data_IF_218455145736
#
_entry.id   IF_218455145736
#
_cell.length_a   1.000
_cell.length_b   1.000
_cell.length_c   1.000
_cell.angle_alpha   90.00
_cell.angle_beta   90.00
_cell.angle_gamma   90.00
#
_symmetry.space_group_name_H-M   'P 1'
#
loop_
_entity.id
_entity.type
_entity.pdbx_description
1 polymer ?
#
# COMPACT_ATOMS: atom_id res chain seq x y z
N UNK A 1 22.83 -7.12 -0.22
CA UNK A 1 21.88 -7.47 0.82
C UNK A 1 21.18 -6.27 1.39
N UNK A 2 19.54 -6.06 1.18
CA UNK A 2 19.00 -5.14 1.66
C UNK A 2 17.62 -5.69 1.91
N UNK A 3 18.30 -5.62 3.13
CA UNK A 3 16.80 -5.87 4.13
C UNK A 3 16.74 -4.04 5.03
N UNK A 4 15.67 -3.64 4.50
CA UNK A 4 15.73 -2.48 5.42
C UNK A 4 14.64 -2.52 6.58
N UNK A 5 15.45 -3.01 8.08
CA UNK A 5 14.50 -3.27 8.66
C UNK A 5 14.00 -2.01 9.67
N UNK A 6 12.80 -1.67 9.20
CA UNK A 6 11.53 -1.19 10.43
C UNK A 6 10.45 -1.55 9.84
N UNK A 7 9.60 -2.81 11.21
CA UNK A 7 8.81 -3.59 10.63
C UNK A 7 7.77 -3.04 9.80
N UNK A 8 8.06 -3.79 8.29
CA UNK A 8 6.70 -3.94 7.20
C UNK A 8 6.52 -5.06 7.72
N UNK A 9 5.23 -4.94 7.72
CA UNK A 9 3.94 -6.15 7.80
C UNK A 9 4.09 -6.82 6.49
N UNK A 10 4.16 -7.78 6.94
CA UNK A 10 4.49 -9.21 5.52
C UNK A 10 3.76 -8.78 4.09
N UNK A 11 2.94 -7.58 4.28
CA UNK A 11 2.00 -7.77 3.06
C UNK A 11 1.64 -6.15 2.59
N UNK A 12 2.68 -4.72 2.98
CA UNK A 12 2.41 -3.81 3.29
C UNK A 12 3.90 -3.61 1.67
N UNK A 13 3.82 -2.30 0.93
CA UNK A 13 5.27 -2.24 0.36
C UNK A 13 6.05 -1.47 1.01
N UNK A 14 7.24 -2.34 0.36
CA UNK A 14 8.91 -1.34 0.79
C UNK A 14 8.84 -0.26 0.40
N UNK A 15 9.92 1.12 0.71
CA UNK A 15 9.65 2.24 0.37
C UNK A 15 10.19 1.75 -0.46
N UNK A 16 11.18 1.43 -1.52
CA UNK A 16 11.88 0.93 -2.57
C UNK A 16 10.73 0.91 -3.51
N UNK A 17 9.88 0.33 -3.47
CA UNK A 17 8.59 -0.67 -4.41
C UNK A 17 7.89 1.00 -4.31
N UNK A 18 7.51 1.48 -3.50
CA UNK A 18 6.93 3.10 -3.51
C UNK A 18 6.72 3.90 -3.98
N UNK A 19 8.77 3.95 -3.90
CA UNK A 19 9.11 4.93 -5.01
C UNK A 19 8.92 4.79 -6.15
N UNK A 20 8.94 3.39 -6.79
CA UNK A 20 8.30 3.13 -8.27
C UNK A 20 7.38 3.34 -8.35
N UNK A 21 5.79 3.18 -7.55
CA UNK A 21 4.55 3.40 -7.44
C UNK A 21 3.84 4.55 -7.30
N UNK A 22 4.50 5.39 -6.83
CA UNK A 22 4.04 6.42 -6.53
C UNK A 22 4.13 7.48 -7.29
N UNK A 23 4.56 7.88 -8.39
CA UNK A 23 4.54 8.58 -9.55
C UNK A 23 4.08 8.62 -10.52
N UNK A 24 3.33 7.06 -10.51
CA UNK A 24 2.11 6.11 -11.38
C UNK A 24 0.96 6.68 -10.63
N UNK A 25 0.89 7.11 -9.81
CA UNK A 25 -0.46 7.27 -9.02
C UNK A 25 -1.43 8.89 -9.70
N UNK A 26 -2.13 9.18 -10.04
CA UNK A 26 -2.60 10.16 -10.69
C UNK A 26 -2.70 10.87 -9.40
N UNK A 27 -2.36 12.32 -9.00
CA UNK A 27 -2.81 13.04 -7.95
C UNK A 27 -4.54 13.46 -8.75
N UNK A 28 -5.43 12.99 -7.80
CA UNK A 28 -6.81 13.40 -7.82
C UNK A 28 -7.17 14.77 -8.17
N UNK A 29 -7.70 15.31 -9.25
CA UNK A 29 -7.76 16.64 -9.87
C UNK A 29 -8.97 17.37 -9.15
N UNK A 30 -9.92 16.39 -9.17
CA UNK A 30 -11.00 16.39 -8.91
C UNK A 30 -11.89 15.73 -7.68
N UNK A 31 -13.01 16.03 -7.09
CA UNK A 31 -13.26 15.17 -5.89
C UNK A 31 -12.91 14.93 -4.25
N UNK A 32 -13.20 13.85 -3.39
CA UNK A 32 -12.98 14.23 -1.96
C UNK A 32 -11.57 13.79 -1.87
N UNK A 33 -10.60 14.23 -1.04
CA UNK A 33 -9.10 14.58 -1.05
C UNK A 33 -9.16 12.46 -0.56
N UNK A 34 -8.61 11.59 -1.36
CA UNK A 34 -8.29 10.29 -0.60
C UNK A 34 -7.57 10.18 0.62
N UNK A 35 -7.69 8.98 1.04
CA UNK A 35 -6.79 9.21 2.15
C UNK A 35 -5.30 8.77 1.61
N UNK A 36 -4.27 9.08 2.51
CA UNK A 36 -2.83 9.08 2.23
C UNK A 36 -2.45 7.98 1.34
N UNK A 37 -2.30 7.93 -0.30
CA UNK A 37 -2.35 7.01 -1.63
C UNK A 37 -1.47 5.69 -1.12
N UNK A 38 -0.07 5.62 0.14
CA UNK A 38 0.45 4.58 0.22
C UNK A 38 -0.35 3.88 1.48
N UNK A 39 -1.34 4.26 1.55
CA UNK A 39 -2.32 3.50 2.86
C UNK A 39 -3.63 2.68 1.69
N UNK A 40 -3.83 3.12 0.82
CA UNK A 40 -4.66 3.01 -0.31
C UNK A 40 -3.76 1.83 -1.15
N UNK A 41 -2.51 1.81 -1.46
CA UNK A 41 -1.93 1.10 -2.28
C UNK A 41 -1.74 -0.03 -1.48
N UNK A 42 -1.00 -0.64 0.00
CA UNK A 42 -0.69 -0.82 0.60
C UNK A 42 -1.97 -1.72 1.41
N UNK A 43 -3.18 -1.25 1.46
CA UNK A 43 -4.37 -2.11 1.63
C UNK A 43 -4.36 -2.97 0.21
N UNK A 44 -4.40 -2.69 -1.21
CA UNK A 44 -4.54 -3.24 -2.24
C UNK A 44 -3.88 -4.35 -2.59
N UNK A 45 -2.23 -3.97 -2.19
CA UNK A 45 -0.92 -5.10 -2.11
C UNK A 45 -1.28 -6.19 -1.18
N UNK A 46 -1.89 -5.33 -0.19
CA UNK A 46 -2.05 -6.90 1.16
C UNK A 46 -3.39 -7.71 0.36
N UNK A 47 -4.33 -7.38 -0.12
CA UNK A 47 -5.29 -8.21 -0.65
C UNK A 47 -4.92 -9.42 -1.62
N UNK A 48 -3.76 -8.10 -2.73
CA UNK A 48 -3.35 -9.34 -3.40
C UNK A 48 -2.22 -10.46 -3.40
N UNK A 49 -1.55 -9.77 -2.07
CA UNK A 49 -0.82 -10.98 -1.72
C UNK A 49 -1.52 -12.09 -0.43
N UNK A 50 -2.35 -11.73 0.26
CA UNK A 50 -3.09 -12.58 0.92
C UNK A 50 -4.17 -13.52 0.54
N UNK A 51 -4.99 -13.03 -0.44
CA UNK A 51 -6.25 -13.43 -0.99
C UNK A 51 -7.42 -13.12 -0.05
N UNK A 52 -6.39 -12.79 1.13
CA UNK A 52 -8.14 -12.35 2.39
C UNK A 52 -9.47 -11.87 1.54
N UNK A 53 -10.76 -12.00 2.02
CA UNK A 53 -12.05 -11.80 1.61
C UNK A 53 -12.10 -10.07 1.89
N UNK A 54 -12.26 -9.21 1.24
CA UNK A 54 -12.55 -7.97 1.30
C UNK A 54 -13.01 -7.34 2.78
N UNK A 55 -14.14 -8.20 3.02
CA UNK A 55 -14.96 -8.44 4.37
C UNK A 55 -13.64 -8.30 5.62
N UNK A 56 -12.96 -9.09 5.53
CA UNK A 56 -11.90 -9.45 6.76
C UNK A 56 -10.40 -8.81 6.59
N UNK A 57 -10.21 -7.67 6.38
CA UNK A 57 -8.65 -6.93 6.71
C UNK A 57 -7.89 -7.23 7.95
N UNK A 58 -6.82 -7.82 7.73
CA UNK A 58 -5.87 -7.40 8.86
C UNK A 58 -6.06 -6.57 10.15
N UNK A 59 -6.72 -6.41 11.03
CA UNK A 59 -6.58 -5.07 12.33
C UNK A 59 -5.51 -4.39 11.88
N UNK A 60 -5.91 -3.12 12.04
CA UNK A 60 -4.91 -2.14 11.38
C UNK A 60 -4.25 -1.61 12.95
#
# INVERSE_FOLDING_TARGET
MVDHGGAIRRHELTDLEWELIAPLIPRAATGRPRVENRQVVNGVACKIRTRISWRDPPER
#
